data_IF_033822103126
#
_entry.id   IF_033822103126
#
_cell.length_a   1.000
_cell.length_b   1.000
_cell.length_c   1.000
_cell.angle_alpha   90.00
_cell.angle_beta   90.00
_cell.angle_gamma   90.00
#
_symmetry.space_group_name_H-M   'P 1'
#
loop_
_entity.id
_entity.type
_entity.pdbx_description
1 polymer ?
#
# COMPACT_ATOMS: atom_id res chain seq x y z
N UNK A 1 -13.34 -26.43 -4.37
CA UNK A 1 -13.39 -25.65 -5.16
C UNK A 1 -11.77 -24.44 -4.69
N UNK A 2 -11.22 -23.98 -5.58
CA UNK A 2 -9.53 -23.44 -5.06
C UNK A 2 -10.06 -22.11 -4.89
N UNK A 3 -9.95 -21.39 -3.61
CA UNK A 3 -9.92 -20.02 -3.57
C UNK A 3 -8.15 -19.23 -3.43
N UNK A 4 -7.74 -18.12 -3.98
CA UNK A 4 -6.75 -17.44 -3.76
C UNK A 4 -6.46 -16.63 -3.34
N UNK A 5 -6.35 -15.75 -2.26
CA UNK A 5 -6.23 -14.46 -1.78
C UNK A 5 -4.40 -14.24 -1.94
N UNK A 6 -4.30 -12.66 -2.23
CA UNK A 6 -3.10 -12.09 -2.28
C UNK A 6 -2.96 -10.68 -1.30
N UNK A 7 -1.90 -10.42 -0.30
CA UNK A 7 -1.53 -9.34 0.17
C UNK A 7 -0.34 -8.97 0.17
N UNK A 8 -0.10 -7.46 0.23
CA UNK A 8 1.39 -6.81 -0.37
C UNK A 8 1.22 -6.09 1.39
N UNK A 9 2.80 -6.08 1.87
CA UNK A 9 3.48 -5.11 2.41
C UNK A 9 3.08 -4.07 2.83
N UNK A 10 3.50 -2.65 3.79
CA UNK A 10 3.83 -1.48 3.74
C UNK A 10 4.35 -0.59 3.16
N UNK A 11 5.64 -1.75 2.62
CA UNK A 11 7.03 -1.90 1.95
C UNK A 11 6.90 -2.03 0.71
N UNK A 12 5.81 -2.31 -0.03
CA UNK A 12 5.32 -2.41 -1.19
C UNK A 12 5.26 -0.94 -2.14
N UNK A 13 6.20 -0.78 -3.19
CA UNK A 13 5.78 0.10 -3.78
C UNK A 13 4.56 0.83 -4.26
N UNK A 14 3.20 0.16 -4.46
CA UNK A 14 2.14 0.60 -4.42
C UNK A 14 1.83 1.29 -2.88
N UNK A 15 1.72 0.65 -2.06
CA UNK A 15 1.53 0.94 -0.79
C UNK A 15 2.30 2.18 -0.61
N UNK A 16 3.52 2.10 -0.72
CA UNK A 16 4.66 3.30 -0.10
C UNK A 16 3.95 4.63 -1.12
N UNK A 17 3.11 4.90 -2.55
CA UNK A 17 2.45 5.60 -3.19
C UNK A 17 1.21 6.14 -2.09
N UNK A 18 0.73 4.89 -2.15
CA UNK A 18 -0.92 5.47 -0.99
C UNK A 18 -0.49 5.85 0.39
N UNK A 19 0.58 5.83 1.09
CA UNK A 19 1.27 6.43 2.11
C UNK A 19 1.40 7.77 2.11
N UNK A 20 2.13 8.18 0.91
CA UNK A 20 2.68 9.49 0.46
C UNK A 20 1.05 9.99 -0.14
N UNK A 21 0.11 9.85 -0.45
CA UNK A 21 -0.88 10.57 -0.59
C UNK A 21 -1.87 10.62 0.58
N UNK A 22 -1.97 9.80 1.52
CA UNK A 22 -2.27 9.62 2.97
C UNK A 22 -1.83 10.85 3.61
N UNK A 23 -0.57 11.11 3.54
CA UNK A 23 0.30 12.04 4.43
C UNK A 23 -0.13 13.38 3.57
N UNK A 24 -0.16 13.83 2.61
CA UNK A 24 -0.41 14.90 1.88
C UNK A 24 -1.84 15.36 2.39
N UNK A 25 -2.94 14.42 2.30
CA UNK A 25 -4.71 14.43 2.80
C UNK A 25 -4.35 14.85 4.27
N UNK A 26 -3.51 14.24 4.91
CA UNK A 26 -3.35 14.25 6.17
C UNK A 26 -2.59 15.51 6.89
N UNK A 27 -1.72 16.09 6.06
CA UNK A 27 -1.37 17.46 6.24
C UNK A 27 -2.43 18.66 5.59
N UNK A 28 -2.80 18.28 4.62
CA UNK A 28 -4.14 19.08 4.47
C UNK A 28 -4.73 19.42 5.41
N UNK A 29 -5.61 18.68 5.56
CA UNK A 29 -6.67 18.22 7.16
C UNK A 29 -6.36 18.67 8.12
N UNK A 30 -5.19 19.04 8.41
CA UNK A 30 -4.20 19.41 9.75
C UNK A 30 -4.09 20.96 9.63
N UNK A 31 -3.85 21.62 8.62
CA UNK A 31 -3.69 22.64 8.02
C UNK A 31 -5.25 23.64 8.01
N UNK A 32 -6.11 22.67 7.82
CA UNK A 32 -7.61 22.67 7.44
C UNK A 32 -8.74 21.88 7.22
N UNK A 33 -9.46 21.41 7.97
CA UNK A 33 -10.65 20.55 8.00
C UNK A 33 -11.35 20.66 7.07
N UNK A 34 -11.35 21.93 6.15
CA UNK A 34 -12.21 21.86 4.85
C UNK A 34 -11.77 21.48 3.80
N UNK A 35 -10.39 21.57 3.67
CA UNK A 35 -9.20 21.13 2.42
C UNK A 35 -9.99 19.80 1.59
N UNK A 36 -10.46 20.38 0.53
CA UNK A 36 -10.51 19.19 -0.57
C UNK A 36 -9.05 18.81 -1.18
N UNK A 37 -9.26 17.42 -1.13
CA UNK A 37 -8.26 17.29 -1.45
C UNK A 37 -8.24 15.53 -2.77
N UNK A 38 -7.63 15.13 -3.70
CA UNK A 38 -6.88 14.41 -4.54
C UNK A 38 -6.33 14.18 -5.06
N UNK A 39 -5.43 13.25 -4.18
CA UNK A 39 -3.79 13.59 -4.72
C UNK A 39 -3.53 11.68 -4.99
N UNK A 40 -2.51 11.57 -6.28
CA UNK A 40 -2.38 10.49 -6.06
C UNK A 40 -0.39 10.54 -6.26
N UNK A 41 0.13 9.65 -6.43
CA UNK A 41 1.52 9.71 -6.31
C UNK A 41 1.93 8.41 -7.17
N UNK A 42 3.16 8.67 -7.90
CA UNK A 42 3.91 8.24 -8.55
C UNK A 42 5.08 7.71 -8.20
N UNK A 43 5.80 6.78 -8.06
CA UNK A 43 7.24 6.71 -7.82
C UNK A 43 8.14 5.35 -8.53
N UNK A 44 8.97 5.33 -8.83
CA UNK A 44 10.16 4.28 -9.39
C UNK A 44 11.36 4.75 -9.32
N UNK A 45 12.17 3.61 -9.27
CA UNK A 45 13.59 4.18 -9.42
C UNK A 45 14.19 4.25 -11.07
N UNK A 46 15.64 4.98 -10.76
CA UNK A 46 15.89 6.04 -12.28
C UNK A 46 17.48 5.37 -12.17
N UNK A 47 18.39 5.94 -13.19
CA UNK A 47 19.72 5.90 -13.42
C UNK A 47 19.95 7.03 -12.69
N UNK A 48 19.52 8.24 -12.03
CA UNK A 48 19.87 9.21 -11.26
C UNK A 48 19.18 9.46 -9.77
N UNK A 49 18.68 8.06 -9.11
CA UNK A 49 18.73 7.82 -8.11
C UNK A 49 17.21 8.23 -7.09
N UNK A 50 16.22 8.14 -8.43
CA UNK A 50 15.01 7.70 -8.23
C UNK A 50 13.92 9.06 -8.48
N UNK A 51 12.69 8.73 -8.59
CA UNK A 51 11.97 9.62 -8.67
C UNK A 51 10.11 9.52 -7.93
N UNK A 52 10.05 10.47 -7.53
CA UNK A 52 8.68 10.79 -6.96
C UNK A 52 7.84 11.54 -7.63
N UNK A 53 6.29 11.64 -8.47
CA UNK A 53 5.99 12.71 -8.37
C UNK A 53 4.56 12.36 -7.93
N UNK A 54 4.09 13.58 -6.90
CA UNK A 54 3.01 13.99 -6.30
C UNK A 54 1.93 14.84 -7.50
N UNK A 55 0.51 14.08 -7.84
CA UNK A 55 -0.19 15.19 -8.53
C UNK A 55 -1.35 14.61 -8.22
N UNK A 56 -2.81 15.75 -8.74
CA UNK A 56 -4.06 15.61 -8.79
C UNK A 56 -4.43 17.56 -8.16
N UNK A 57 -5.16 17.34 -7.37
CA UNK A 57 -5.97 18.14 -7.08
C UNK A 57 -6.07 18.67 -5.58
N UNK A 58 -5.33 20.05 -5.06
CA UNK A 58 -5.68 20.12 -3.49
C UNK A 58 -6.32 21.26 -3.36
N UNK A 59 -7.11 21.91 -2.46
CA UNK A 59 -7.62 23.54 -2.40
C UNK A 59 -6.64 24.28 -2.05
N UNK A 60 -6.45 25.35 -1.99
CA UNK A 60 -5.78 26.78 -2.01
C UNK A 60 -5.74 26.51 -0.12
N UNK A 61 -6.40 26.19 0.86
CA UNK A 61 -6.56 26.72 2.14
C UNK A 61 -5.57 25.76 2.57
N UNK A 62 -5.64 24.59 2.02
CA UNK A 62 -4.36 23.51 2.61
C UNK A 62 -2.70 24.00 2.39
N UNK A 63 -2.91 25.28 2.23
CA UNK A 63 -1.52 25.82 2.32
C UNK A 63 -0.21 24.83 2.37
N UNK A 64 -0.28 24.19 1.15
CA UNK A 64 1.29 23.49 1.17
C UNK A 64 2.08 23.61 0.26
N UNK A 65 3.33 24.13 0.55
CA UNK A 65 4.44 24.13 -0.36
C UNK A 65 5.17 22.94 -1.01
N UNK A 66 6.08 23.64 -2.00
CA UNK A 66 7.02 22.53 -2.47
C UNK A 66 7.71 21.68 -1.30
N UNK A 67 7.94 22.35 -0.33
CA UNK A 67 8.99 22.14 0.36
C UNK A 67 8.70 21.58 1.57
N UNK A 68 6.88 21.49 1.80
CA UNK A 68 6.16 20.53 2.45
C UNK A 68 5.87 19.31 1.96
N UNK A 69 5.70 19.31 0.62
CA UNK A 69 5.77 18.33 -0.39
C UNK A 69 6.43 17.07 -0.12
N UNK A 70 8.40 17.91 -0.03
CA UNK A 70 9.47 17.54 -0.09
C UNK A 70 9.52 17.06 1.64
N UNK A 71 9.21 17.40 2.63
CA UNK A 71 9.30 16.64 3.78
C UNK A 71 8.43 15.52 3.81
N UNK A 72 7.30 15.60 3.29
CA UNK A 72 6.10 14.45 3.31
C UNK A 72 6.16 13.42 2.45
N UNK A 73 7.03 13.12 1.84
CA UNK A 73 7.81 12.26 0.83
C UNK A 73 8.86 11.66 1.37
N UNK A 74 10.11 12.76 1.99
CA UNK A 74 11.14 11.84 2.72
C UNK A 74 10.27 11.13 3.71
N UNK A 75 9.40 11.45 4.59
CA UNK A 75 9.69 11.24 5.86
C UNK A 75 7.79 9.81 5.83
N UNK A 76 7.37 9.46 5.09
CA UNK A 76 6.74 8.65 4.65
C UNK A 76 7.53 7.27 3.99
N UNK A 77 8.67 7.60 3.12
CA UNK A 77 9.71 6.98 2.38
C UNK A 77 10.84 6.63 3.68
N UNK A 78 11.11 7.08 4.77
CA UNK A 78 12.04 7.01 5.39
C UNK A 78 11.01 5.79 6.67
N UNK A 79 10.26 5.57 6.79
CA UNK A 79 9.10 4.37 7.62
C UNK A 79 8.95 3.36 6.54
N UNK A 80 8.98 3.58 5.67
CA UNK A 80 8.68 2.04 4.35
C UNK A 80 10.16 1.84 3.97
N UNK A 81 11.33 2.06 3.46
CA UNK A 81 12.33 1.81 2.69
C UNK A 81 13.72 1.81 4.20
N UNK A 82 14.88 0.16 4.26
CA UNK A 82 15.53 0.18 5.25
C UNK A 82 16.79 0.18 4.12
N UNK A 83 16.97 0.07 2.71
CA UNK A 83 17.90 -0.01 2.07
C UNK A 83 17.67 1.06 1.01
N UNK A 84 18.73 1.49 0.71
CA UNK A 84 18.73 2.55 -0.27
C UNK A 84 19.64 1.76 -1.28
N UNK A 85 19.52 2.15 -2.67
CA UNK A 85 19.99 1.20 -3.53
C UNK A 85 19.96 2.36 -4.54
N UNK A 86 21.12 2.76 -5.24
CA UNK A 86 21.80 3.70 -5.96
C UNK A 86 20.50 4.14 -7.64
N UNK A 87 19.76 3.66 -7.71
CA UNK A 87 18.49 3.16 -8.48
C UNK A 87 17.14 4.25 -7.96
N UNK A 88 17.77 4.49 -6.61
CA UNK A 88 16.40 4.94 -5.43
C UNK A 88 17.12 5.20 -4.09
N UNK A 89 17.46 6.40 -3.63
CA UNK A 89 17.98 7.05 -3.14
C UNK A 89 17.20 8.66 -2.45
N UNK A 90 16.96 8.39 -1.19
CA UNK A 90 16.63 9.54 -0.22
C UNK A 90 17.28 10.40 -0.70
N UNK A 91 18.83 10.70 -0.61
CA UNK A 91 19.26 11.77 -0.82
C UNK A 91 19.23 12.74 -2.22
N UNK A 92 19.42 11.87 -3.43
CA UNK A 92 19.43 12.22 -4.56
C UNK A 92 18.05 12.20 -5.58
N UNK A 93 17.61 11.73 -4.35
CA UNK A 93 15.56 11.32 -5.02
C UNK A 93 15.01 13.03 -5.52
N UNK A 94 14.73 12.57 -7.06
CA UNK A 94 14.42 13.66 -7.39
C UNK A 94 12.59 13.74 -6.95
N UNK A 95 11.99 14.61 -6.65
CA UNK A 95 10.25 15.33 -6.30
C UNK A 95 10.01 16.00 -6.71
N UNK A 96 8.77 15.85 -7.77
CA UNK A 96 7.82 16.67 -8.66
C UNK A 96 6.69 16.94 -7.86
N UNK A 97 6.65 18.03 -7.66
CA UNK A 97 5.15 18.59 -7.29
C UNK A 97 3.96 18.86 -8.76
N UNK A 98 3.42 18.20 -8.64
CA UNK A 98 2.38 18.58 -9.70
C UNK A 98 0.83 18.75 -9.40
N UNK A 99 0.66 19.36 -7.92
CA UNK A 99 -1.03 19.68 -7.38
C UNK A 99 -0.78 20.99 -7.90
N UNK A 100 -2.42 20.76 -8.17
CA UNK A 100 -3.40 22.05 -8.81
C UNK A 100 -4.30 22.36 -7.95
N UNK A 101 -4.99 23.85 -8.07
CA UNK A 101 -6.09 24.25 -7.35
C UNK A 101 -7.43 23.25 -8.09
N UNK A 102 -8.07 22.49 -6.96
CA UNK A 102 -9.78 22.14 -7.45
C UNK A 102 -10.30 23.07 -8.54
N UNK A 103 -10.31 22.42 -8.95
CA UNK A 103 -11.71 23.52 -9.82
C UNK A 103 -12.77 24.15 -9.41
N UNK A 104 -13.15 25.32 -10.22
CA UNK A 104 -13.97 25.73 -9.19
C UNK A 104 -15.28 24.88 -9.98
N UNK A 105 -15.70 24.55 -10.80
CA UNK A 105 -16.95 23.80 -11.34
C UNK A 105 -16.99 22.42 -10.15
N UNK A 106 -16.19 21.85 -9.94
CA UNK A 106 -16.51 20.60 -8.83
C UNK A 106 -16.65 20.91 -8.00
N UNK A 107 -15.90 22.39 -7.19
CA UNK A 107 -16.10 23.41 -5.94
C UNK A 107 -17.51 23.39 -5.14
N UNK A 108 -17.97 24.13 -6.46
CA UNK A 108 -19.49 24.72 -6.61
C UNK A 108 -21.32 23.73 -7.12
N UNK A 109 -20.12 22.71 -7.18
CA UNK A 109 -21.05 21.18 -7.16
C UNK A 109 -21.23 20.67 -6.13
N UNK A 110 -20.18 20.66 -4.99
CA UNK A 110 -20.34 20.11 -3.28
C UNK A 110 -20.72 21.07 -2.46
N UNK A 111 -20.66 21.87 -2.90
CA UNK A 111 -20.84 23.42 -1.68
C UNK A 111 -22.11 23.93 -1.79
N UNK A 112 -23.15 22.99 -1.75
CA UNK A 112 -24.67 23.65 -1.98
C UNK A 112 -24.74 23.56 -0.36
N UNK A 113 -25.07 24.86 0.52
CA UNK A 113 -25.58 25.29 1.71
C UNK A 113 -26.22 23.98 2.88
N UNK A 114 -27.29 23.62 1.98
CA UNK A 114 -28.22 22.65 2.68
C UNK A 114 -27.65 21.07 2.24
N UNK A 115 -27.52 20.58 1.22
CA UNK A 115 -26.79 19.42 0.53
C UNK A 115 -25.39 18.97 0.68
N UNK A 116 -24.68 18.46 0.70
CA UNK A 116 -23.35 17.71 1.13
C UNK A 116 -23.53 16.71 -0.36
N UNK A 117 -23.38 17.58 -1.29
CA UNK A 117 -23.37 16.58 -2.79
C UNK A 117 -21.82 15.50 -2.81
N UNK A 118 -22.09 14.67 -3.48
CA UNK A 118 -20.76 13.60 -4.58
C UNK A 118 -20.36 14.09 -5.83
N UNK A 119 -18.94 14.20 -5.32
CA UNK A 119 -18.56 15.35 -6.78
C UNK A 119 -18.34 14.52 -8.06
N UNK A 120 -18.64 12.84 -7.67
CA UNK A 120 -18.30 11.89 -8.91
C UNK A 120 -19.14 11.32 -8.33
N UNK A 121 -19.56 10.56 -9.94
CA UNK A 121 -19.98 9.01 -9.69
C UNK A 121 -19.10 7.99 -8.92
N UNK A 122 -19.92 6.80 -8.20
CA UNK A 122 -19.08 6.16 -7.15
C UNK A 122 -19.80 4.69 -7.15
N UNK A 123 -19.02 3.21 -7.37
CA UNK A 123 -19.65 2.43 -7.11
C UNK A 123 -18.81 1.75 -5.73
N UNK A 124 -19.61 1.44 -4.68
CA UNK A 124 -19.05 1.12 -3.13
C UNK A 124 -19.42 -0.44 -3.19
N UNK A 125 -18.71 -1.22 -2.56
CA UNK A 125 -19.56 -2.65 -2.32
C UNK A 125 -18.85 -2.77 -0.86
N UNK A 126 -19.96 -3.10 -0.06
CA UNK A 126 -20.12 -3.70 1.28
C UNK A 126 -19.97 -5.18 1.45
N UNK A 127 -19.17 -6.13 2.46
CA UNK A 127 -19.04 -7.30 2.48
C UNK A 127 -18.59 -7.73 4.33
N UNK A 128 -19.37 -8.79 4.82
CA UNK A 128 -19.16 -8.69 6.05
C UNK A 128 -19.57 -10.77 5.40
N UNK A 129 -18.84 -11.74 6.28
CA UNK A 129 -18.92 -12.74 6.52
C UNK A 129 -18.67 -13.15 8.10
N UNK A 130 -19.40 -14.43 9.13
CA UNK A 130 -19.32 -14.99 10.42
C UNK A 130 -18.17 -16.06 9.78
N UNK A 131 -16.71 -16.27 8.89
CA UNK A 131 -16.26 -17.21 8.91
C UNK A 131 -15.27 -17.12 9.61
N UNK A 132 -15.37 -15.42 9.46
CA UNK A 132 -13.42 -15.10 10.50
C UNK A 132 -14.22 -14.26 11.79
N UNK A 133 -13.13 -13.73 12.21
CA UNK A 133 -12.98 -12.95 13.55
C UNK A 133 -13.62 -11.26 13.28
N UNK A 134 -12.46 -11.10 12.14
CA UNK A 134 -12.05 -10.12 11.25
C UNK A 134 -13.36 -9.38 10.42
N UNK A 135 -14.48 -10.63 9.90
CA UNK A 135 -15.33 -10.67 8.80
C UNK A 135 -14.94 -10.59 8.14
N UNK A 136 -13.76 -11.04 6.96
CA UNK A 136 -13.35 -10.97 6.04
C UNK A 136 -13.03 -12.19 5.47
N UNK A 137 -13.30 -12.65 4.05
CA UNK A 137 -12.99 -13.45 3.89
C UNK A 137 -12.02 -14.56 3.95
N UNK A 138 -12.29 -15.90 4.33
CA UNK A 138 -11.16 -16.47 5.18
C UNK A 138 -10.16 -17.11 4.55
N UNK A 139 -9.50 -16.92 2.73
CA UNK A 139 -8.51 -17.04 2.64
C UNK A 139 -7.66 -16.11 2.72
N UNK A 140 -8.31 -14.74 2.22
CA UNK A 140 -8.19 -13.19 2.15
C UNK A 140 -7.33 -13.02 3.80
N UNK A 141 -8.43 -13.41 5.17
CA UNK A 141 -8.10 -13.04 6.13
C UNK A 141 -6.49 -13.55 6.52
N UNK A 142 -6.17 -14.86 6.47
CA UNK A 142 -5.44 -15.84 6.40
C UNK A 142 -4.06 -15.18 5.78
N UNK A 143 -4.30 -14.76 4.55
CA UNK A 143 -2.98 -13.93 3.72
C UNK A 143 -2.54 -12.31 4.74
N UNK A 144 -3.41 -11.74 5.01
CA UNK A 144 -3.54 -10.56 5.52
C UNK A 144 -2.66 -11.00 6.91
N UNK A 145 -3.17 -11.81 7.98
CA UNK A 145 -2.68 -12.26 9.20
C UNK A 145 -1.11 -12.77 8.93
N UNK A 146 -0.89 -13.53 7.99
CA UNK A 146 0.63 -13.79 7.38
C UNK A 146 1.36 -12.46 7.33
N UNK A 147 0.72 -11.61 6.49
CA UNK A 147 1.60 -10.97 6.38
C UNK A 147 1.61 -9.82 6.67
N UNK A 148 1.10 -9.57 7.91
CA UNK A 148 1.14 -8.76 8.98
C UNK A 148 1.95 -9.18 10.12
N UNK A 149 1.73 -10.41 10.72
CA UNK A 149 3.56 -11.01 11.02
C UNK A 149 4.38 -11.13 10.82
N UNK A 150 4.42 -11.35 8.85
CA UNK A 150 5.91 -10.92 8.30
C UNK A 150 5.93 -9.67 8.62
N UNK A 151 5.37 -8.53 8.43
CA UNK A 151 5.82 -7.11 8.72
C UNK A 151 6.63 -6.94 10.16
N UNK A 152 6.27 -7.62 11.27
CA UNK A 152 6.36 -7.11 12.25
C UNK A 152 7.74 -7.89 12.06
N UNK A 153 8.35 -8.89 11.74
CA UNK A 153 9.65 -9.97 11.74
C UNK A 153 10.21 -8.83 10.51
N UNK A 154 9.76 -8.28 10.02
CA UNK A 154 10.81 -7.68 8.82
C UNK A 154 11.38 -6.30 9.97
N UNK A 155 10.50 -5.62 10.46
CA UNK A 155 10.73 -4.10 10.95
C UNK A 155 11.82 -5.08 12.66
N UNK A 156 11.62 -6.03 12.85
CA UNK A 156 12.39 -6.54 13.90
C UNK A 156 13.85 -7.13 13.24
N UNK A 157 14.35 -7.56 12.02
CA UNK A 157 15.18 -8.01 11.42
C UNK A 157 16.18 -6.79 10.53
N UNK A 158 16.95 -6.85 10.97
CA UNK A 158 17.80 -5.71 10.04
C UNK A 158 18.62 -6.52 9.04
N UNK A 159 18.43 -7.92 8.78
CA UNK A 159 18.69 -8.61 7.53
C UNK A 159 17.38 -8.80 6.29
N UNK A 160 16.42 -8.21 6.48
CA UNK A 160 15.06 -8.22 6.05
C UNK A 160 14.73 -6.62 5.70
N UNK A 161 14.63 -6.12 4.59
CA UNK A 161 14.01 -5.48 3.69
C UNK A 161 12.24 -5.41 4.19
N UNK A 162 11.70 -3.72 3.70
CA UNK A 162 10.20 -3.96 3.97
C UNK A 162 9.48 -4.75 2.48
N UNK A 163 9.49 -4.75 1.63
CA UNK A 163 8.61 -5.21 0.52
C UNK A 163 8.69 -6.58 0.45
N UNK A 164 7.31 -7.14 0.28
CA UNK A 164 7.07 -8.22 0.45
C UNK A 164 5.10 -8.71 0.22
N UNK A 165 5.36 -10.15 -0.36
CA UNK A 165 3.77 -10.33 -0.62
C UNK A 165 3.52 -11.69 0.07
N UNK A 166 2.09 -12.00 0.26
CA UNK A 166 1.97 -13.03 0.49
C UNK A 166 0.53 -13.73 0.19
N UNK A 167 0.95 -15.02 -0.93
CA UNK A 167 -0.34 -15.13 -1.07
C UNK A 167 -0.62 -16.30 -0.45
N UNK A 168 -2.49 -16.94 -0.39
CA UNK A 168 -2.82 -17.66 0.22
C UNK A 168 -3.69 -18.21 -0.45
N UNK A 169 -3.76 -19.81 -1.07
CA UNK A 169 -4.28 -20.39 -1.93
C UNK A 169 -4.87 -21.86 -1.16
N UNK A 170 -6.36 -21.93 -0.70
CA UNK A 170 -7.26 -22.84 0.43
C UNK A 170 -8.31 -23.58 -1.13
N UNK A 171 -8.83 -24.68 -0.02
CA UNK A 171 -9.78 -25.58 -0.77
C UNK A 171 -9.20 -26.82 -1.45
N UNK A 172 -8.02 -26.94 -1.52
CA UNK A 172 -7.79 -28.59 -1.50
C UNK A 172 -7.30 -29.46 -0.96
N UNK A 173 -6.29 -30.68 -0.80
CA UNK A 173 -5.92 -31.20 0.59
C UNK A 173 -4.95 -30.36 1.28
N UNK A 174 -4.80 -29.38 1.15
CA UNK A 174 -3.13 -28.53 1.40
C UNK A 174 -3.53 -27.47 1.44
N UNK A 175 -3.42 -26.41 1.99
CA UNK A 175 -2.94 -24.99 1.98
C UNK A 175 -1.92 -24.67 1.51
N UNK A 176 -1.85 -24.20 0.44
CA UNK A 176 -0.56 -23.46 -0.29
C UNK A 176 -0.47 -22.00 -0.02
N UNK A 177 1.20 -21.54 0.58
CA UNK A 177 0.94 -20.37 0.83
C UNK A 177 2.64 -20.26 0.00
N UNK A 178 2.83 -18.88 -0.40
CA UNK A 178 3.85 -18.47 -1.02
C UNK A 178 4.24 -17.09 -0.31
N UNK A 179 5.70 -16.58 0.10
CA UNK A 179 5.99 -15.71 0.31
C UNK A 179 7.08 -14.80 -0.25
N UNK A 180 6.85 -13.98 -0.98
CA UNK A 180 8.12 -13.12 -1.49
C UNK A 180 8.37 -12.23 -0.72
N UNK A 181 9.63 -12.13 0.16
CA UNK A 181 10.04 -11.00 1.02
C UNK A 181 11.44 -10.49 0.47
N UNK A 182 11.57 -9.20 0.41
CA UNK A 182 12.78 -8.19 0.34
C UNK A 182 14.09 -8.61 1.88
N UNK A 183 15.32 -9.11 1.21
CA UNK A 183 16.12 -9.26 2.26
C UNK A 183 17.50 -8.94 1.85
N UNK A 184 18.30 -8.85 2.55
CA UNK A 184 20.16 -8.48 1.92
C UNK A 184 20.78 -9.63 1.33
N UNK A 185 21.87 -9.51 0.82
CA UNK A 185 22.60 -10.51 -0.11
C UNK A 185 23.34 -12.20 1.16
N UNK A 186 23.38 -11.35 2.20
CA UNK A 186 24.16 -11.49 3.21
C UNK A 186 22.79 -13.01 4.38
N UNK A 187 21.65 -12.54 4.34
CA UNK A 187 20.72 -13.77 4.97
C UNK A 187 21.12 -15.12 4.91
N UNK A 188 20.87 -15.62 5.59
CA UNK A 188 20.70 -17.30 5.50
C UNK A 188 18.95 -17.59 5.16
N UNK A 189 18.85 -17.78 4.00
CA UNK A 189 17.84 -18.39 3.24
C UNK A 189 17.04 -19.45 3.78
N UNK A 190 17.88 -20.66 4.32
CA UNK A 190 17.66 -21.87 4.47
C UNK A 190 16.94 -21.73 6.15
N UNK A 191 17.50 -20.72 7.40
CA UNK A 191 17.15 -20.11 8.49
C UNK A 191 15.77 -19.41 8.46
N UNK A 192 15.87 -18.26 7.21
CA UNK A 192 14.74 -17.58 7.28
C UNK A 192 12.98 -18.54 7.17
N UNK A 193 13.52 -19.47 6.00
CA UNK A 193 12.50 -20.45 5.54
C UNK A 193 12.04 -21.14 6.47
N UNK A 194 12.58 -21.61 7.90
CA UNK A 194 12.26 -22.28 8.86
C UNK A 194 11.40 -21.37 9.62
N UNK A 195 12.00 -19.95 10.45
CA UNK A 195 11.35 -18.99 10.61
C UNK A 195 10.54 -18.79 10.29
N UNK A 196 9.80 -18.48 9.45
CA UNK A 196 8.22 -18.34 8.73
C UNK A 196 7.53 -19.49 8.58
N UNK A 197 7.95 -20.54 7.98
CA UNK A 197 7.34 -22.06 8.56
C UNK A 197 6.74 -22.01 9.54
N UNK A 198 7.57 -21.71 10.44
CA UNK A 198 7.36 -21.94 12.21
C UNK A 198 6.16 -20.71 12.44
N UNK A 199 6.34 -19.51 11.59
CA UNK A 199 4.83 -18.73 11.99
C UNK A 199 3.76 -18.64 11.40
N UNK A 200 4.16 -19.41 10.32
CA UNK A 200 2.96 -19.72 9.55
C UNK A 200 1.91 -20.72 10.03
N UNK A 201 2.48 -21.50 10.85
CA UNK A 201 1.76 -22.39 11.58
C UNK A 201 0.89 -22.28 12.42
N UNK A 202 1.05 -20.63 13.00
CA UNK A 202 0.07 -20.24 14.03
C UNK A 202 -1.06 -19.76 13.30
N UNK A 203 -1.08 -19.78 12.04
CA UNK A 203 -2.16 -19.06 11.23
C UNK A 203 -2.91 -19.86 9.97
N UNK A 204 -2.18 -20.96 9.66
CA UNK A 204 -2.74 -22.09 8.95
C UNK A 204 -3.17 -23.66 10.18
N UNK A 205 -3.94 -24.26 9.88
CA UNK A 205 -4.29 -25.07 10.46
C UNK A 205 -3.97 -26.21 9.40
N UNK A 206 -3.75 -27.99 10.00
CA UNK A 206 -3.25 -28.78 9.44
C UNK A 206 -1.76 -28.48 8.14
N UNK A 207 -2.35 -29.54 7.30
CA UNK A 207 -0.85 -29.45 6.56
C UNK A 207 -0.67 -28.31 5.52
N UNK A 208 0.46 -27.60 5.33
CA UNK A 208 0.22 -26.49 4.05
C UNK A 208 2.37 -26.79 3.22
N UNK A 209 1.61 -26.16 2.45
CA UNK A 209 2.76 -26.07 1.38
C UNK A 209 3.65 -24.64 1.41
N UNK A 210 4.77 -24.76 1.95
CA UNK A 210 5.05 -23.54 1.94
C UNK A 210 6.47 -23.06 0.52
N UNK A 211 6.90 -21.77 0.15
CA UNK A 211 7.05 -21.79 -1.17
C UNK A 211 7.61 -20.29 -0.71
N UNK A 212 9.23 -19.84 -0.19
CA UNK A 212 9.40 -18.79 0.13
C UNK A 212 10.53 -18.33 -1.33
N UNK A 213 10.60 -17.19 -1.74
CA UNK A 213 11.12 -16.49 -2.73
C UNK A 213 10.82 -17.59 -4.19
N UNK A 214 9.81 -17.68 -4.53
CA UNK A 214 10.21 -18.80 -5.75
C UNK A 214 10.92 -18.65 -6.70
N UNK A 215 11.08 -16.72 -7.15
CA UNK A 215 11.34 -16.64 -8.01
C UNK A 215 13.28 -16.14 -8.44
N UNK A 216 13.52 -17.07 -6.68
CA UNK A 216 14.63 -16.97 -6.73
C UNK A 216 15.31 -15.23 -5.82
N UNK A 217 16.70 -15.06 -5.70
CA UNK A 217 16.92 -13.93 -4.33
C UNK A 217 16.06 -12.62 -4.59
N UNK A 218 15.81 -12.71 -3.52
CA UNK A 218 14.86 -10.96 -3.87
C UNK A 218 15.54 -9.61 -2.78
N UNK A 219 16.56 -9.52 -3.55
CA UNK A 219 17.65 -8.14 -2.77
C UNK A 219 16.95 -7.02 -3.25
N UNK A 220 16.65 -6.53 -4.21
CA UNK A 220 16.31 -5.31 -4.99
C UNK A 220 15.25 -5.41 -4.92
N UNK A 221 14.32 -4.47 -3.60
CA UNK A 221 12.84 -4.60 -3.98
C UNK A 221 12.68 -2.95 -3.61
N UNK A 222 11.31 -2.93 -3.36
CA UNK A 222 10.79 -1.84 -3.33
C UNK A 222 10.91 -0.73 -4.37
N UNK A 223 10.63 0.88 -4.23
CA UNK A 223 10.77 1.75 -5.75
C UNK A 223 12.04 1.27 -6.25
N UNK A 224 13.05 1.03 -6.11
CA UNK A 224 14.20 0.19 -6.80
C UNK A 224 14.23 -0.40 -7.58
N UNK A 225 13.27 -1.82 -7.27
CA UNK A 225 12.45 -2.69 -7.88
C UNK A 225 11.41 -3.01 -8.95
N UNK A 226 10.58 -2.11 -8.20
CA UNK A 226 9.32 -1.82 -9.24
C UNK A 226 8.90 -0.49 -9.06
N UNK A 227 7.77 0.04 -10.22
CA UNK A 227 7.38 1.28 -9.91
C UNK A 227 6.04 1.16 -9.17
N UNK A 228 5.74 2.42 -8.52
CA UNK A 228 4.47 1.93 -7.24
C UNK A 228 3.48 3.54 -7.66
N UNK A 229 2.24 3.27 -7.60
CA UNK A 229 1.06 4.08 -7.75
C UNK A 229 0.28 3.80 -7.13
N UNK A 230 -0.78 4.91 -6.63
CA UNK A 230 -1.86 5.44 -5.70
C UNK A 230 -2.96 4.47 -6.39
N UNK A 231 -3.86 3.67 -5.71
CA UNK A 231 -4.79 2.99 -5.84
C UNK A 231 -4.96 2.03 -6.70
N UNK A 232 -3.39 1.68 -7.20
CA UNK A 232 -3.15 -0.12 -7.67
C UNK A 232 -3.57 -1.45 -6.42
N UNK A 233 -3.92 -1.12 -5.67
CA UNK A 233 -3.68 -1.84 -4.09
C UNK A 233 -4.91 -1.99 -4.00
N UNK A 234 -6.80 -1.55 -4.43
CA UNK A 234 -7.47 -1.92 -3.93
C UNK A 234 -7.96 -3.11 -4.08
N UNK A 235 -7.67 -3.59 -4.28
CA UNK A 235 -8.20 -5.09 -3.41
C UNK A 235 -7.32 -5.54 -2.27
N UNK A 236 -6.57 -5.64 -1.90
CA UNK A 236 -6.13 -5.72 -1.22
C UNK A 236 -6.60 -4.78 0.16
N UNK A 237 -6.67 -3.56 -0.38
CA UNK A 237 -7.14 -2.41 0.48
C UNK A 237 -8.97 -2.96 1.02
N UNK A 238 -9.64 -3.60 -0.03
CA UNK A 238 -11.07 -3.90 0.25
C UNK A 238 -10.84 -5.27 1.20
N UNK A 239 -11.92 -6.02 0.28
CA UNK A 239 -11.98 -7.16 1.02
C UNK A 239 -11.46 -9.10 0.32
N UNK A 240 -10.57 -8.23 -0.31
CA UNK A 240 -9.93 -9.41 -1.53
C UNK A 240 -10.51 -10.03 -2.38
N UNK A 241 -9.84 -11.01 -3.01
CA UNK A 241 -10.52 -10.92 -4.62
C UNK A 241 -11.56 -11.77 -5.16
N UNK A 242 -12.04 -12.34 -3.90
CA UNK A 242 -13.55 -12.99 -4.01
C UNK A 242 -14.80 -12.40 -3.82
N UNK A 243 -14.42 -10.65 -3.32
CA UNK A 243 -15.49 -10.03 -3.38
C UNK A 243 -15.25 -8.34 -4.17
N UNK A 244 -15.98 -7.88 -4.85
CA UNK A 244 -16.05 -7.26 -6.22
C UNK A 244 -15.43 -5.89 -5.60
N UNK A 245 -14.74 -4.94 -6.06
CA UNK A 245 -14.09 -3.90 -6.01
C UNK A 245 -14.82 -2.23 -6.97
N UNK A 246 -14.99 -1.33 -6.43
CA UNK A 246 -15.26 -0.47 -7.21
C UNK A 246 -13.49 0.15 -7.64
N UNK A 247 -13.81 0.97 -8.69
CA UNK A 247 -12.38 1.53 -9.36
C UNK A 247 -11.68 2.94 -9.54
N UNK A 248 -11.89 3.20 -7.47
CA UNK A 248 -11.33 4.61 -6.86
C UNK A 248 -10.49 4.05 -5.95
N UNK A 249 -9.36 4.92 -6.60
CA UNK A 249 -8.24 4.88 -4.79
C UNK A 249 -8.96 5.35 -3.92
N UNK A 250 -8.45 4.52 -2.88
CA UNK A 250 -9.07 4.85 -0.74
C UNK A 250 -7.99 6.02 -0.73
N UNK A 251 -6.72 6.31 -0.54
CA UNK A 251 -5.65 6.73 -0.41
C UNK A 251 -6.07 8.10 -0.98
N UNK A 252 -5.44 9.03 -0.34
CA UNK A 252 -5.22 10.65 -1.31
C UNK A 252 -6.75 11.62 -1.44
N UNK A 253 -7.65 11.33 -0.66
CA UNK A 253 -8.70 11.78 -0.93
C UNK A 253 -9.43 12.09 0.46
N UNK A 254 -10.51 13.29 0.20
CA UNK A 254 -11.14 13.86 1.70
C UNK A 254 -12.27 13.12 1.76
N UNK A 255 -12.63 13.56 2.85
CA UNK A 255 -14.12 12.53 3.50
C UNK A 255 -15.23 12.95 2.06
N UNK A 256 -15.28 14.04 1.50
CA UNK A 256 -16.44 14.09 0.49
C UNK A 256 -16.52 13.00 -0.38
N UNK A 257 -15.44 12.73 -0.91
CA UNK A 257 -15.33 11.85 -2.02
C UNK A 257 -15.65 10.50 -1.59
N UNK A 258 -16.56 10.09 -2.58
CA UNK A 258 -17.47 8.83 -1.97
C UNK A 258 -16.55 7.16 -2.15
N UNK A 259 -15.29 7.58 -3.01
CA UNK A 259 -14.02 6.00 -2.99
C UNK A 259 -13.38 5.91 -1.33
N UNK A 260 -13.00 7.15 -0.80
CA UNK A 260 -12.57 6.91 0.02
C UNK A 260 -13.15 6.25 1.74
#
# INVERSE_FOLDING_TARGET
MYKTAETVSPGHPDKIADLISDYVLTEALSNNSKSRVAVETFLTGTTYGGLVVVGGEISDIAKIDDKGIEKIVKDALAKTIKTSFEDFQLDSLKIQNELTPQSEEIRSAVEDDEDLGAGDQGIMVGYATNETESFMPPTFDMSRNIQMALWEIQNNDEKLDLDSKVQVTTGGEETKVVISTQHKKDIDIDELRINLEDMITKYVDGKFQFDLNPSGSFVKGGPAGDTGLTGRKIVVDAYGPTVPVGGGAFSGKDPSKVDR
#
